data_IF_154710517220
#
_entry.id   IF_154710517220
#
_cell.length_a   1.000
_cell.length_b   1.000
_cell.length_c   1.000
_cell.angle_alpha   90.00
_cell.angle_beta   90.00
_cell.angle_gamma   90.00
#
_symmetry.space_group_name_H-M   'P 1'
#
loop_
_entity.id
_entity.type
_entity.pdbx_description
1 polymer ?
#
# COMPACT_ATOMS: atom_id res chain seq x y z
N UNK A 1 10.32 -7.18 3.26
CA UNK A 1 9.67 -7.21 2.43
C UNK A 1 10.37 -7.94 0.72
N UNK A 2 9.07 -8.92 0.20
CA UNK A 2 9.73 -9.04 -0.96
C UNK A 2 9.66 -8.24 -2.21
N UNK A 3 10.24 -8.34 -2.81
CA UNK A 3 10.14 -7.23 -4.23
C UNK A 3 10.49 -7.99 -5.45
N UNK A 4 9.88 -7.49 -6.72
CA UNK A 4 9.52 -8.22 -7.95
C UNK A 4 9.60 -6.91 -8.56
N UNK A 5 10.37 -7.06 -10.22
CA UNK A 5 10.23 -6.02 -11.14
C UNK A 5 8.93 -6.39 -11.84
N UNK A 6 8.10 -4.67 -11.84
CA UNK A 6 7.02 -4.79 -12.89
C UNK A 6 7.05 -5.09 -13.78
N UNK A 7 6.80 -5.87 -14.47
CA UNK A 7 6.53 -6.43 -15.90
C UNK A 7 8.26 -6.22 -16.82
N UNK A 8 7.98 -5.44 -18.11
CA UNK A 8 9.30 -5.18 -18.83
C UNK A 8 9.81 -3.59 -18.18
N UNK A 9 9.48 -3.47 -16.77
CA UNK A 9 10.23 -2.24 -16.34
C UNK A 9 11.05 -1.72 -15.29
N UNK A 10 11.95 -0.95 -15.26
CA UNK A 10 12.57 -0.88 -14.20
C UNK A 10 12.45 -0.89 -12.65
N UNK A 11 10.87 -0.85 -12.72
CA UNK A 11 10.60 -0.63 -11.31
C UNK A 11 10.39 -1.35 -10.49
N UNK A 12 10.33 -1.99 -9.14
CA UNK A 12 10.73 -2.76 -8.43
C UNK A 12 9.64 -2.48 -7.48
N UNK A 13 8.68 -3.08 -7.33
CA UNK A 13 7.24 -3.24 -6.38
C UNK A 13 7.54 -4.54 -5.72
N UNK A 14 6.69 -3.88 -4.14
CA UNK A 14 6.29 -5.33 -3.13
C UNK A 14 5.20 -6.43 -3.80
N UNK A 15 5.67 -7.20 -3.14
CA UNK A 15 5.12 -8.51 -4.03
C UNK A 15 3.37 -8.58 -3.26
N UNK A 16 3.19 -7.52 -2.21
CA UNK A 16 1.97 -7.23 -1.68
C UNK A 16 2.10 -5.53 -1.56
N UNK A 17 0.69 -5.00 -1.85
CA UNK A 17 0.86 -3.85 -1.66
C UNK A 17 -0.56 -3.29 -1.02
N UNK A 18 -0.58 -2.41 0.25
CA UNK A 18 -1.84 -1.54 0.92
C UNK A 18 -2.36 -0.97 0.01
N UNK A 19 -4.15 -1.71 -0.02
CA UNK A 19 -5.05 -0.79 -0.60
C UNK A 19 -5.83 -0.45 0.43
N UNK A 20 -6.07 1.43 -0.34
CA UNK A 20 -6.82 2.37 0.59
C UNK A 20 -8.40 2.82 0.53
N UNK A 21 -8.91 1.57 -0.29
CA UNK A 21 -10.37 1.81 -0.89
C UNK A 21 -11.60 2.76 0.52
N UNK A 22 -10.99 2.07 1.26
CA UNK A 22 -11.86 2.37 2.71
C UNK A 22 -11.87 3.74 3.45
N UNK A 23 -10.30 4.37 2.97
CA UNK A 23 -10.60 5.42 3.66
C UNK A 23 -11.10 6.57 3.34
N UNK A 24 -11.24 7.56 4.63
CA UNK A 24 -12.43 8.61 4.25
C UNK A 24 -13.90 7.72 4.52
N UNK A 25 -14.15 6.90 4.44
CA UNK A 25 -15.43 6.31 4.43
C UNK A 25 -16.11 5.43 5.51
N UNK A 26 -15.44 4.00 5.90
CA UNK A 26 -15.26 3.35 6.56
C UNK A 26 -14.43 3.14 7.62
N UNK A 27 -12.93 4.42 7.35
CA UNK A 27 -11.97 4.04 7.76
C UNK A 27 -11.53 6.11 8.60
N UNK A 28 -11.30 6.64 9.59
CA UNK A 28 -10.78 7.49 9.55
C UNK A 28 -9.50 7.85 9.20
N UNK A 29 -9.45 9.10 8.68
CA UNK A 29 -8.10 9.51 8.32
C UNK A 29 -6.73 9.21 9.40
N UNK A 30 -6.87 9.26 10.87
CA UNK A 30 -5.68 8.84 11.58
C UNK A 30 -6.11 7.17 11.16
N UNK A 31 -7.09 6.18 11.22
CA UNK A 31 -7.20 4.94 11.08
C UNK A 31 -5.99 4.60 9.59
N UNK A 32 -6.03 5.34 8.70
CA UNK A 32 -5.50 5.32 7.12
C UNK A 32 -3.89 5.53 7.42
N UNK A 33 -3.90 6.89 8.35
CA UNK A 33 -2.66 6.78 8.46
C UNK A 33 -1.67 5.95 9.54
N UNK A 34 -2.62 5.00 10.67
CA UNK A 34 -2.03 3.89 11.30
C UNK A 34 -2.00 2.88 10.28
N UNK A 35 -2.74 2.77 9.26
CA UNK A 35 -2.26 1.74 8.18
C UNK A 35 -0.81 1.99 7.00
N UNK A 36 -1.02 3.36 6.75
CA UNK A 36 0.14 3.45 6.31
C UNK A 36 1.77 3.30 6.81
N UNK A 37 1.69 3.90 8.20
CA UNK A 37 2.61 3.81 9.09
C UNK A 37 3.11 1.95 9.07
N UNK A 38 2.36 1.14 9.40
CA UNK A 38 2.37 -0.05 9.15
C UNK A 38 3.24 -0.82 8.38
N UNK A 39 2.85 -0.46 7.49
CA UNK A 39 2.63 -1.09 5.71
C UNK A 39 4.27 -1.25 5.69
#
# INVERSE_FOLDING_TARGET
MQYNRLGKTDLQVSQLCLGTMTFGEQNSEADGHRQLDYA
#
